data_IF_434001668510
#
_entry.id   IF_434001668510
#
_cell.length_a   1.000
_cell.length_b   1.000
_cell.length_c   1.000
_cell.angle_alpha   90.00
_cell.angle_beta   90.00
_cell.angle_gamma   90.00
#
_symmetry.space_group_name_H-M   'P 1'
#
loop_
_entity.id
_entity.type
_entity.pdbx_description
1 polymer ?
#
# COMPACT_ATOMS: atom_id res chain seq x y z
N UNK A 1 72.33 -68.27 -8.63
CA UNK A 1 72.18 -67.05 -9.28
C UNK A 1 70.99 -66.39 -10.22
N UNK A 2 70.08 -65.98 -9.17
CA UNK A 2 70.28 -64.31 -8.57
C UNK A 2 70.57 -63.67 -9.56
N UNK A 3 69.40 -62.84 -9.90
CA UNK A 3 68.92 -61.48 -10.05
C UNK A 3 67.64 -61.95 -10.79
N UNK A 4 66.68 -60.65 -10.19
CA UNK A 4 64.85 -60.86 -10.66
C UNK A 4 64.10 -61.58 -9.75
N UNK A 5 64.47 -62.02 -8.22
CA UNK A 5 63.96 -61.80 -7.12
C UNK A 5 63.71 -60.35 -7.05
N UNK A 6 63.88 -59.39 -6.82
CA UNK A 6 63.90 -57.85 -7.11
C UNK A 6 62.81 -56.93 -7.88
N UNK A 7 61.79 -57.91 -8.56
CA UNK A 7 60.66 -57.15 -9.49
C UNK A 7 59.47 -57.65 -8.88
N UNK A 8 59.44 -58.45 -7.89
CA UNK A 8 57.92 -58.89 -7.27
C UNK A 8 57.84 -57.75 -5.84
N UNK A 9 58.74 -57.34 -5.54
CA UNK A 9 58.63 -56.17 -4.21
C UNK A 9 58.90 -54.90 -3.98
N UNK A 10 57.97 -54.09 -5.33
CA UNK A 10 58.49 -52.19 -5.07
C UNK A 10 57.16 -51.89 -5.86
N UNK A 11 55.92 -52.33 -6.69
CA UNK A 11 54.99 -51.50 -7.24
C UNK A 11 53.82 -52.48 -6.67
N UNK A 12 53.57 -52.76 -5.33
CA UNK A 12 52.64 -53.74 -4.75
C UNK A 12 52.17 -52.32 -3.63
N UNK A 13 52.23 -51.11 -4.03
CA UNK A 13 51.74 -50.11 -2.88
C UNK A 13 51.82 -48.45 -3.36
N UNK A 14 50.65 -48.16 -4.36
CA UNK A 14 50.06 -47.05 -4.89
C UNK A 14 48.67 -47.27 -4.98
N UNK A 15 47.82 -47.92 -3.91
CA UNK A 15 46.40 -48.02 -3.56
C UNK A 15 46.60 -46.98 -2.46
N UNK A 16 46.48 -46.14 -2.68
CA UNK A 16 46.57 -44.89 -1.50
C UNK A 16 46.08 -44.00 -2.19
N UNK A 17 44.58 -42.71 -1.66
CA UNK A 17 44.30 -41.38 -1.98
C UNK A 17 44.10 -41.54 -3.48
N UNK A 18 42.97 -41.74 -4.12
CA UNK A 18 41.64 -41.26 -4.30
C UNK A 18 40.80 -40.39 -3.07
N UNK A 19 41.31 -39.29 -3.63
CA UNK A 19 40.77 -38.24 -2.37
C UNK A 19 39.37 -38.01 -2.40
N UNK A 20 38.49 -38.50 -1.82
CA UNK A 20 37.40 -39.04 -0.84
C UNK A 20 37.65 -37.33 -0.03
N UNK A 21 37.37 -36.37 -0.78
CA UNK A 21 37.25 -34.98 0.25
C UNK A 21 35.91 -34.87 0.29
N UNK A 22 35.06 -35.55 1.01
CA UNK A 22 33.85 -35.19 2.07
C UNK A 22 34.59 -36.31 3.11
N UNK A 23 35.23 -35.37 4.63
CA UNK A 23 35.51 -36.30 5.58
C UNK A 23 35.79 -34.86 6.22
N UNK A 24 35.41 -34.02 6.79
CA UNK A 24 35.15 -32.81 8.23
C UNK A 24 33.72 -33.17 8.93
N UNK A 25 33.05 -33.16 7.96
CA UNK A 25 31.44 -33.35 8.65
C UNK A 25 30.98 -34.53 9.30
N UNK A 26 31.10 -35.77 8.19
CA UNK A 26 30.68 -36.67 9.41
C UNK A 26 30.89 -37.10 10.45
N UNK A 27 31.61 -36.30 11.11
CA UNK A 27 32.32 -37.00 12.99
C UNK A 27 32.72 -35.49 13.32
N UNK A 28 31.78 -34.42 13.24
CA UNK A 28 31.22 -33.76 14.12
C UNK A 28 29.88 -33.84 15.05
N UNK A 29 29.42 -34.94 14.93
CA UNK A 29 28.53 -35.30 15.84
C UNK A 29 29.13 -35.40 17.20
N UNK A 30 28.06 -34.66 18.34
CA UNK A 30 28.86 -34.95 19.72
C UNK A 30 28.77 -36.46 19.82
N UNK A 31 29.41 -37.31 20.93
CA UNK A 31 28.84 -38.81 20.95
C UNK A 31 27.98 -38.69 22.08
N UNK A 32 27.01 -39.21 21.57
CA UNK A 32 25.15 -39.38 22.43
C UNK A 32 24.11 -38.91 21.42
N UNK A 33 24.26 -38.21 21.07
CA UNK A 33 23.42 -37.75 20.08
C UNK A 33 22.85 -38.50 18.83
N UNK A 34 21.48 -38.22 18.49
CA UNK A 34 21.01 -39.39 17.48
C UNK A 34 20.91 -38.24 16.17
N UNK A 35 21.55 -38.68 15.28
CA UNK A 35 21.72 -37.75 14.04
C UNK A 35 20.29 -38.74 12.48
N UNK A 36 19.90 -38.00 11.92
CA UNK A 36 19.73 -38.45 10.46
C UNK A 36 19.98 -37.07 9.58
N UNK A 37 19.47 -37.69 8.43
CA UNK A 37 20.29 -37.19 6.69
C UNK A 37 19.12 -36.50 6.25
N UNK A 38 19.48 -35.43 5.73
CA UNK A 38 18.56 -34.66 4.69
C UNK A 38 18.51 -34.36 3.66
N UNK A 39 17.80 -34.47 2.75
CA UNK A 39 17.62 -33.90 1.37
C UNK A 39 16.92 -32.92 0.97
N UNK A 40 17.42 -31.75 0.76
CA UNK A 40 16.35 -31.06 0.24
C UNK A 40 16.54 -30.73 -0.82
N UNK A 41 15.48 -30.46 -1.55
CA UNK A 41 14.98 -29.35 -2.99
C UNK A 41 14.29 -28.26 -2.46
N UNK A 42 14.84 -27.07 -3.42
CA UNK A 42 13.78 -25.96 -3.49
C UNK A 42 13.54 -25.47 -5.01
N UNK A 43 12.29 -24.56 -5.30
CA UNK A 43 11.54 -25.11 -6.55
C UNK A 43 10.75 -23.73 -6.62
N UNK A 44 10.51 -22.64 -7.66
CA UNK A 44 9.83 -21.64 -7.13
C UNK A 44 9.08 -22.09 -8.19
N UNK A 45 7.97 -21.90 -7.59
CA UNK A 45 6.16 -21.65 -8.69
C UNK A 45 6.67 -20.46 -9.49
N UNK A 46 6.33 -21.04 -11.13
CA UNK A 46 6.91 -20.18 -11.85
C UNK A 46 5.07 -19.18 -11.89
N UNK A 47 5.61 -18.18 -12.66
CA UNK A 47 4.17 -17.30 -12.15
C UNK A 47 3.32 -17.50 -13.80
N UNK A 48 1.92 -17.91 -14.19
CA UNK A 48 1.33 -18.50 -15.44
C UNK A 48 1.59 -16.73 -16.31
N UNK A 49 1.45 -15.46 -16.16
CA UNK A 49 1.60 -14.74 -17.05
C UNK A 49 2.86 -14.76 -17.52
N UNK A 50 4.16 -15.52 -17.06
CA UNK A 50 5.26 -15.94 -18.37
C UNK A 50 5.46 -17.18 -18.81
N UNK A 51 4.46 -17.48 -19.85
CA UNK A 51 5.00 -19.08 -20.12
C UNK A 51 6.31 -19.21 -20.69
N UNK A 52 7.13 -18.74 -20.59
CA UNK A 52 8.73 -18.77 -20.98
C UNK A 52 9.64 -18.34 -19.88
N UNK A 53 9.70 -19.12 -18.55
CA UNK A 53 11.03 -19.21 -18.10
C UNK A 53 10.72 -19.83 -16.45
N UNK A 54 11.59 -21.07 -16.21
CA UNK A 54 11.61 -21.55 -14.90
C UNK A 54 12.34 -20.39 -14.15
N UNK A 55 11.50 -19.73 -12.60
CA UNK A 55 12.43 -19.04 -12.21
C UNK A 55 13.78 -19.98 -11.32
N UNK A 56 14.91 -19.73 -11.53
CA UNK A 56 16.20 -20.30 -11.41
C UNK A 56 15.97 -19.66 -9.57
N UNK A 57 16.25 -20.48 -8.53
CA UNK A 57 16.53 -20.80 -7.34
C UNK A 57 17.60 -21.18 -6.58
N UNK A 58 18.80 -21.33 -8.06
CA UNK A 58 20.16 -21.61 -7.38
C UNK A 58 20.69 -20.82 -6.63
N UNK A 59 20.81 -19.53 -6.60
CA UNK A 59 21.12 -18.23 -5.47
C UNK A 59 20.18 -17.81 -4.63
N UNK A 60 19.33 -18.95 -4.22
CA UNK A 60 18.59 -18.47 -3.12
C UNK A 60 18.72 -18.79 -1.64
N UNK A 61 18.98 -18.34 -0.91
CA UNK A 61 19.65 -18.82 0.92
C UNK A 61 18.37 -19.24 1.50
N UNK A 62 18.99 -20.73 1.96
CA UNK A 62 18.59 -21.38 2.47
C UNK A 62 18.73 -21.62 4.26
N UNK A 63 17.78 -21.39 5.10
CA UNK A 63 18.15 -21.20 6.50
C UNK A 63 16.72 -22.58 6.57
N UNK A 64 17.66 -23.45 7.83
CA UNK A 64 17.10 -24.51 8.55
C UNK A 64 17.17 -24.08 10.45
N UNK A 65 15.93 -24.25 10.47
CA UNK A 65 15.21 -23.91 11.93
C UNK A 65 15.18 -24.66 12.50
N UNK A 66 15.38 -24.99 14.09
CA UNK A 66 14.26 -25.94 14.52
C UNK A 66 14.62 -26.60 15.94
N UNK A 67 14.22 -27.90 16.16
CA UNK A 67 14.60 -28.17 17.73
C UNK A 67 15.08 -29.79 17.57
N UNK A 68 16.09 -29.83 17.93
CA UNK A 68 16.13 -31.20 18.73
C UNK A 68 15.59 -32.37 19.70
N UNK A 69 15.42 -33.38 19.47
CA UNK A 69 14.53 -34.39 20.66
C UNK A 69 14.93 -33.87 22.13
N UNK A 70 16.33 -33.51 22.19
CA UNK A 70 16.74 -32.96 23.68
C UNK A 70 16.77 -31.53 24.06
N UNK A 71 15.73 -30.54 22.85
CA UNK A 71 15.54 -29.23 22.77
C UNK A 71 16.68 -28.05 22.71
N UNK A 72 17.51 -28.81 22.43
CA UNK A 72 18.46 -27.81 21.96
C UNK A 72 18.26 -27.11 20.70
N UNK A 73 18.23 -26.16 20.17
CA UNK A 73 18.01 -25.05 19.05
C UNK A 73 19.07 -25.66 18.32
N UNK A 74 18.57 -25.68 16.89
CA UNK A 74 19.38 -25.79 15.29
C UNK A 74 19.25 -24.79 14.63
N UNK A 75 20.35 -24.03 14.18
CA UNK A 75 20.49 -23.27 12.80
C UNK A 75 21.46 -23.53 12.23
N UNK A 76 21.23 -23.77 10.48
CA UNK A 76 21.89 -24.07 9.71
C UNK A 76 21.28 -23.57 8.44
N UNK A 77 22.66 -22.30 8.07
CA UNK A 77 22.10 -21.63 6.68
C UNK A 77 23.41 -21.45 5.43
N UNK A 78 22.90 -21.58 4.31
CA UNK A 78 23.69 -21.59 3.45
C UNK A 78 23.06 -20.28 2.67
N UNK A 79 24.20 -19.76 1.93
CA UNK A 79 23.91 -18.31 0.90
C UNK A 79 23.33 -18.75 -0.35
N UNK A 80 23.43 -20.04 -0.79
CA UNK A 80 22.80 -20.04 -2.11
C UNK A 80 21.70 -21.54 -2.18
N UNK A 81 21.09 -22.34 -2.94
CA UNK A 81 20.93 -23.68 -3.02
C UNK A 81 22.03 -24.16 -3.83
N UNK A 82 22.67 -23.57 -4.54
CA UNK A 82 24.00 -24.04 -5.36
C UNK A 82 24.96 -24.37 -4.07
N UNK A 83 24.96 -24.12 -3.62
CA UNK A 83 26.19 -24.33 -2.09
C UNK A 83 25.61 -26.00 -1.35
N UNK A 84 23.93 -26.11 -1.26
CA UNK A 84 24.18 -27.01 -0.67
C UNK A 84 24.65 -28.37 -0.99
N UNK A 85 24.85 -29.11 0.54
CA UNK A 85 25.54 -30.56 -0.06
C UNK A 85 24.34 -31.78 -0.38
N UNK A 86 24.80 -32.77 -1.31
CA UNK A 86 24.42 -33.67 -1.42
C UNK A 86 23.15 -33.88 -0.65
N UNK A 87 23.59 -34.05 0.59
CA UNK A 87 22.86 -34.28 1.81
C UNK A 87 23.70 -33.41 3.73
N UNK A 88 22.37 -33.12 4.32
CA UNK A 88 22.56 -32.68 5.74
C UNK A 88 22.27 -33.10 6.41
N UNK A 89 23.43 -33.73 7.41
CA UNK A 89 23.32 -33.92 8.91
C UNK A 89 22.58 -33.06 9.85
N UNK A 90 21.92 -33.84 10.49
CA UNK A 90 20.58 -32.75 11.63
C UNK A 90 20.95 -34.20 12.64
N UNK A 91 20.64 -33.40 14.20
CA UNK A 91 19.62 -34.59 15.04
C UNK A 91 18.79 -34.40 15.07
N UNK A 92 18.16 -35.65 15.45
CA UNK A 92 17.03 -35.83 15.28
C UNK A 92 16.12 -35.07 16.22
N UNK A 93 14.58 -34.97 15.45
CA UNK A 93 13.89 -33.30 16.14
C UNK A 93 13.47 -32.60 14.86
N UNK A 94 12.62 -32.06 14.88
CA UNK A 94 11.72 -30.70 13.92
C UNK A 94 12.12 -29.84 13.76
N UNK A 95 12.41 -29.66 12.60
CA UNK A 95 13.08 -28.31 12.10
C UNK A 95 11.70 -28.05 10.81
N UNK A 96 11.82 -26.38 10.69
CA UNK A 96 11.52 -25.57 9.29
C UNK A 96 12.70 -25.48 8.27
N UNK A 97 12.06 -25.61 6.92
CA UNK A 97 13.38 -25.20 6.14
C UNK A 97 12.68 -23.94 5.46
N UNK A 98 13.23 -22.99 5.42
CA UNK A 98 13.31 -21.72 4.83
C UNK A 98 14.06 -21.49 3.47
N UNK A 99 13.42 -21.27 2.60
CA UNK A 99 13.89 -20.56 1.38
C UNK A 99 13.02 -19.28 0.54
N UNK A 100 14.42 -18.50 -0.09
CA UNK A 100 13.54 -16.73 -0.18
C UNK A 100 14.66 -16.56 -1.47
N UNK A 101 14.17 -15.24 -2.43
CA UNK A 101 14.93 -14.52 -3.06
C UNK A 101 15.97 -13.89 -2.47
N UNK A 102 17.51 -13.83 -2.71
CA UNK A 102 17.94 -13.16 -2.12
C UNK A 102 17.86 -11.18 -1.88
N UNK A 103 18.21 -11.38 -0.84
CA UNK A 103 17.44 -9.62 -0.74
C UNK A 103 16.44 -9.87 0.87
N UNK A 104 15.86 -8.18 0.88
CA UNK A 104 14.75 -8.51 1.96
C UNK A 104 13.40 -8.17 1.34
N UNK A 105 12.11 -9.14 1.89
CA UNK A 105 11.02 -8.37 1.30
C UNK A 105 10.74 -7.09 1.78
N UNK A 106 10.58 -6.37 0.68
CA UNK A 106 10.44 -4.89 1.07
C UNK A 106 9.01 -4.57 0.27
N UNK A 107 8.08 -3.27 0.92
CA UNK A 107 6.98 -2.92 0.45
C UNK A 107 6.89 -2.91 -1.44
N UNK A 108 7.60 -1.92 -1.52
CA UNK A 108 7.62 -1.99 -3.14
C UNK A 108 9.31 -2.64 -3.83
N UNK A 109 9.26 -3.24 -4.92
CA UNK A 109 10.41 -4.00 -5.38
C UNK A 109 10.30 -3.77 -6.64
N UNK A 110 11.71 -3.54 -7.76
CA UNK A 110 11.67 -4.00 -8.77
C UNK A 110 11.69 -5.31 -9.55
N UNK A 111 11.50 -6.58 -8.68
CA UNK A 111 11.50 -7.54 -9.35
C UNK A 111 10.81 -8.51 -8.66
N UNK A 112 10.30 -9.68 -8.72
CA UNK A 112 9.37 -10.44 -8.13
C UNK A 112 10.31 -11.36 -7.19
N UNK A 113 9.66 -11.18 -5.67
CA UNK A 113 10.34 -11.58 -4.63
C UNK A 113 9.13 -13.50 -4.34
N UNK A 114 10.15 -14.13 -4.41
CA UNK A 114 9.81 -15.75 -4.02
C UNK A 114 9.95 -16.02 -2.53
N UNK A 115 8.99 -16.43 -1.71
CA UNK A 115 9.18 -17.27 -0.09
C UNK A 115 8.57 -18.64 -0.31
N UNK A 116 9.33 -19.11 0.37
CA UNK A 116 8.32 -21.14 0.70
C UNK A 116 9.02 -21.67 1.99
N UNK A 117 8.48 -21.90 2.39
CA UNK A 117 8.76 -23.01 3.63
C UNK A 117 8.53 -24.41 3.76
N UNK A 118 8.98 -25.40 4.06
CA UNK A 118 8.39 -26.56 4.36
C UNK A 118 8.94 -26.97 5.83
N UNK A 119 8.13 -27.75 6.41
CA UNK A 119 8.35 -28.84 7.96
C UNK A 119 8.63 -30.01 7.65
N UNK A 120 9.69 -30.55 8.31
CA UNK A 120 10.08 -31.62 8.44
C UNK A 120 10.37 -32.23 9.85
N UNK A 121 10.53 -34.01 9.75
CA UNK A 121 11.15 -33.95 11.08
C UNK A 121 12.22 -35.26 10.43
N UNK A 122 13.61 -35.18 11.47
CA UNK A 122 14.53 -35.71 11.06
C UNK A 122 14.45 -37.08 11.93
N UNK A 123 14.58 -38.43 11.45
CA UNK A 123 14.89 -39.47 12.59
C UNK A 123 16.13 -40.39 12.14
N UNK A 124 15.92 -40.98 13.47
CA UNK A 124 17.44 -41.38 13.70
C UNK A 124 18.01 -42.42 12.60
N UNK A 125 18.86 -42.67 11.88
CA UNK A 125 19.52 -43.15 10.80
C UNK A 125 18.72 -43.27 9.18
N UNK A 126 17.86 -42.38 9.84
CA UNK A 126 16.81 -42.01 7.81
C UNK A 126 17.32 -40.77 7.19
N UNK A 127 17.74 -41.07 6.31
CA UNK A 127 17.23 -39.97 5.25
C UNK A 127 16.14 -39.40 5.07
N UNK A 128 15.46 -38.47 5.39
CA UNK A 128 14.56 -37.42 4.85
C UNK A 128 14.77 -36.39 3.55
N UNK A 129 13.62 -36.48 3.41
CA UNK A 129 13.79 -35.73 1.68
C UNK A 129 12.54 -34.43 2.34
N UNK A 130 12.94 -33.42 1.78
CA UNK A 130 12.24 -31.92 2.31
C UNK A 130 12.04 -31.55 0.57
N UNK A 131 11.16 -30.74 0.03
CA UNK A 131 10.66 -29.84 -0.78
C UNK A 131 10.20 -28.41 -0.81
N UNK A 132 11.11 -27.57 -0.69
CA UNK A 132 10.14 -25.82 -0.16
C UNK A 132 10.45 -25.77 -1.48
N UNK A 133 8.32 -25.01 -1.84
CA UNK A 133 7.58 -24.51 -2.80
C UNK A 133 7.80 -23.37 -2.77
N UNK A 134 8.66 -22.16 -2.97
CA UNK A 134 8.67 -21.09 -2.85
C UNK A 134 7.79 -19.94 -3.62
N UNK A 135 6.67 -19.48 -3.76
CA UNK A 135 5.26 -18.43 -4.13
C UNK A 135 6.23 -17.25 -4.09
N UNK A 136 5.74 -16.29 -5.45
CA UNK A 136 5.31 -15.37 -5.24
C UNK A 136 5.30 -14.52 -4.31
N UNK A 137 5.75 -13.23 -3.46
CA UNK A 137 4.95 -12.99 -2.31
C UNK A 137 4.21 -11.64 -2.67
N UNK A 138 4.94 -11.10 -3.27
CA UNK A 138 4.41 -9.45 -3.96
C UNK A 138 3.70 -9.75 -5.17
N UNK A 139 2.87 -8.87 -5.61
CA UNK A 139 1.97 -8.90 -7.08
C UNK A 139 2.60 -7.94 -8.10
N UNK A 140 2.56 -8.44 -9.43
CA UNK A 140 2.82 -7.27 -10.47
C UNK A 140 2.03 -6.25 -11.12
N UNK A 141 2.21 -5.14 -10.59
CA UNK A 141 1.64 -3.86 -11.16
C UNK A 141 2.35 -4.00 -11.96
N UNK A 142 1.45 -3.67 -13.37
CA UNK A 142 1.57 -3.12 -14.81
C UNK A 142 0.88 -2.03 -15.43
N UNK A 143 1.20 -0.79 -15.40
CA UNK A 143 0.76 0.32 -15.82
C UNK A 143 0.55 0.50 -17.27
N UNK A 144 -0.55 0.94 -18.19
CA UNK A 144 0.20 1.01 -19.57
C UNK A 144 -0.58 2.33 -20.09
N UNK A 145 -0.33 3.14 -20.57
CA UNK A 145 -0.54 4.17 -21.20
C UNK A 145 -1.21 3.81 -22.68
N UNK A 146 -2.44 4.37 -23.12
CA UNK A 146 -2.29 4.44 -24.51
C UNK A 146 -1.33 5.73 -25.39
N UNK A 147 -1.30 5.55 -26.43
CA UNK A 147 -0.29 7.11 -27.15
C UNK A 147 -1.08 7.91 -27.35
N UNK A 148 -2.19 8.18 -27.27
CA UNK A 148 -2.86 9.12 -27.04
C UNK A 148 -2.66 9.41 -25.81
N UNK A 149 -2.74 8.90 -24.90
CA UNK A 149 -2.69 9.55 -23.36
C UNK A 149 -1.36 10.20 -23.28
N UNK A 150 -0.34 9.63 -23.78
CA UNK A 150 0.46 9.85 -23.37
C UNK A 150 1.14 11.20 -24.46
N UNK A 151 -0.16 11.59 -25.60
CA UNK A 151 0.01 12.61 -26.41
C UNK A 151 -0.38 14.28 -25.68
N UNK A 152 -1.47 13.59 -24.71
CA UNK A 152 -2.27 14.50 -24.01
C UNK A 152 -2.24 14.39 -23.19
N UNK A 153 -1.56 14.09 -22.26
CA UNK A 153 -1.06 14.83 -20.49
C UNK A 153 0.56 15.15 -20.72
N UNK A 154 0.86 16.01 -20.01
CA UNK A 154 2.82 16.03 -19.86
C UNK A 154 2.72 15.74 -18.75
N UNK A 155 2.36 15.12 -17.49
CA UNK A 155 2.55 14.49 -16.56
C UNK A 155 1.99 14.33 -15.39
N UNK A 156 1.61 12.99 -14.81
CA UNK A 156 0.84 12.37 -13.98
C UNK A 156 1.23 11.59 -12.88
N UNK A 157 0.56 11.64 -11.89
CA UNK A 157 0.77 11.22 -10.48
C UNK A 157 -0.29 9.95 -10.20
N UNK A 158 0.30 8.31 -9.90
CA UNK A 158 -0.51 7.15 -10.05
C UNK A 158 -0.33 6.75 -8.66
N UNK A 159 -1.42 7.05 -7.64
CA UNK A 159 -1.56 6.44 -6.36
C UNK A 159 -2.45 5.23 -5.89
N UNK A 160 -1.76 4.33 -5.99
CA UNK A 160 -2.55 2.47 -5.31
C UNK A 160 -2.63 2.93 -3.65
N UNK A 161 -3.33 2.58 -3.25
CA UNK A 161 -3.67 2.83 -1.41
C UNK A 161 -4.26 1.38 -1.28
N UNK A 162 -3.68 0.54 -0.56
CA UNK A 162 -4.25 -0.92 -0.21
C UNK A 162 -4.57 -0.74 1.38
N UNK A 163 -4.76 0.00 1.99
CA UNK A 163 -4.80 0.71 3.26
C UNK A 163 -4.35 0.26 4.34
N UNK A 164 -2.63 -0.25 4.00
CA UNK A 164 -1.06 -0.17 4.66
C UNK A 164 -0.94 1.09 5.07
N UNK A 165 -0.34 1.02 6.05
CA UNK A 165 0.52 2.56 6.00
C UNK A 165 1.27 2.93 4.96
N UNK A 166 1.58 2.21 4.29
CA UNK A 166 2.30 2.65 2.53
C UNK A 166 1.44 2.68 1.49
N UNK A 167 1.15 3.47 0.69
CA UNK A 167 0.56 3.56 -0.76
C UNK A 167 1.84 3.39 -1.88
N UNK A 168 1.44 3.27 -2.65
CA UNK A 168 2.41 3.14 -3.50
C UNK A 168 2.17 4.25 -4.65
N UNK A 169 3.21 5.24 -4.81
CA UNK A 169 3.18 6.73 -5.61
C UNK A 169 3.83 6.20 -6.64
N UNK A 170 3.58 6.51 -7.85
CA UNK A 170 3.78 6.88 -9.10
C UNK A 170 3.81 8.03 -9.60
N UNK A 171 4.84 8.94 -10.18
CA UNK A 171 4.97 10.59 -10.65
C UNK A 171 6.21 10.11 -12.26
N UNK A 172 5.07 10.14 -13.24
CA UNK A 172 5.88 10.24 -14.46
C UNK A 172 5.64 11.43 -15.12
N UNK A 173 6.31 11.92 -16.53
CA UNK A 173 5.77 12.42 -17.34
C UNK A 173 6.09 11.71 -18.86
N UNK A 174 5.73 12.40 -19.92
CA UNK A 174 5.65 11.87 -21.41
C UNK A 174 6.61 12.36 -21.88
N UNK A 175 7.91 12.74 -21.33
CA UNK A 175 9.30 12.75 -22.23
C UNK A 175 9.81 11.22 -21.36
N UNK A 176 9.48 10.74 -19.98
CA UNK A 176 10.03 9.54 -19.71
C UNK A 176 9.32 8.37 -20.16
N UNK A 177 8.03 8.79 -19.59
CA UNK A 177 7.19 7.45 -20.02
C UNK A 177 7.18 6.34 -21.22
N UNK A 178 7.13 5.04 -20.82
CA UNK A 178 6.95 3.99 -21.84
C UNK A 178 5.37 3.91 -21.91
N UNK A 179 4.79 3.32 -22.96
CA UNK A 179 3.64 3.24 -23.18
C UNK A 179 3.02 1.96 -22.22
N UNK A 180 4.13 1.26 -22.22
CA UNK A 180 4.25 -0.13 -21.48
C UNK A 180 5.57 -0.21 -20.35
N UNK A 181 5.28 0.89 -19.02
CA UNK A 181 6.33 0.98 -18.54
C UNK A 181 7.13 -0.08 -17.57
N UNK A 182 8.37 -0.71 -17.20
CA UNK A 182 8.70 -1.35 -16.07
C UNK A 182 7.45 -2.03 -15.20
N UNK A 183 6.99 -3.15 -14.78
CA UNK A 183 6.36 -3.16 -13.51
C UNK A 183 6.85 -3.25 -12.18
N UNK A 184 6.38 -2.92 -11.54
CA UNK A 184 6.69 -2.46 -10.24
C UNK A 184 6.10 -3.95 -9.81
N UNK A 185 6.62 -4.71 -8.49
CA UNK A 185 6.40 -5.68 -7.37
C UNK A 185 5.95 -5.15 -6.10
N UNK A 186 4.60 -4.75 -5.88
CA UNK A 186 3.87 -4.66 -4.87
C UNK A 186 3.62 -5.65 -3.34
N UNK A 187 4.33 -5.77 -2.47
CA UNK A 187 3.45 -6.58 -1.22
C UNK A 187 2.66 -5.62 -0.51
N UNK A 188 1.35 -6.53 -0.90
CA UNK A 188 0.17 -6.14 0.21
C UNK A 188 0.15 -6.80 1.35
N UNK A 189 1.39 -7.15 1.90
CA UNK A 189 1.04 -7.64 3.14
C UNK A 189 1.03 -9.39 3.52
N UNK A 190 1.29 -9.75 4.43
CA UNK A 190 0.29 -11.11 4.97
C UNK A 190 -0.71 -11.88 4.62
N UNK A 191 -1.95 -10.70 5.34
CA UNK A 191 -3.18 -10.76 4.60
C UNK A 191 -3.48 -10.45 3.33
N UNK A 192 -2.70 -9.55 2.44
CA UNK A 192 -3.22 -9.25 1.69
C UNK A 192 -4.19 -8.19 1.84
N UNK A 193 -4.36 -7.34 0.45
CA UNK A 193 -5.44 -6.43 0.74
C UNK A 193 -6.85 -6.78 -0.22
N UNK A 194 -7.74 -6.43 0.97
CA UNK A 194 -9.22 -6.36 0.75
C UNK A 194 -9.66 -5.78 0.11
N UNK A 195 -9.62 -4.32 -0.39
CA UNK A 195 -9.81 -3.44 -1.10
C UNK A 195 -8.70 -2.50 -1.26
N UNK A 196 -8.27 -2.05 -2.67
CA UNK A 196 -7.34 -0.75 -3.32
C UNK A 196 -8.16 0.19 -3.89
N UNK A 197 -7.11 1.35 -3.45
CA UNK A 197 -8.03 2.16 -3.81
C UNK A 197 -7.03 2.88 -5.20
N UNK A 198 -7.36 3.29 -6.02
CA UNK A 198 -6.46 4.52 -7.41
C UNK A 198 -6.78 5.32 -7.48
N UNK A 199 -6.24 6.68 -7.28
CA UNK A 199 -6.02 7.67 -7.39
C UNK A 199 -4.96 8.27 -8.57
N UNK A 200 -5.71 9.18 -9.55
CA UNK A 200 -5.20 9.09 -10.29
C UNK A 200 -4.94 11.59 -10.97
N UNK A 201 -4.28 12.05 -10.56
CA UNK A 201 -4.08 13.03 -11.51
C UNK A 201 -3.07 13.66 -12.16
N UNK A 202 -3.28 14.10 -13.27
CA UNK A 202 -2.56 14.87 -14.35
C UNK A 202 -2.80 15.44 -15.01
N UNK A 203 -1.64 16.46 -15.62
CA UNK A 203 -2.00 17.35 -16.63
C UNK A 203 -1.85 17.51 -17.90
N UNK A 204 -2.56 18.04 -18.22
CA UNK A 204 -2.68 18.31 -19.70
C UNK A 204 -1.73 19.22 -20.84
N UNK A 205 -1.39 18.75 -21.84
CA UNK A 205 -0.19 19.42 -22.52
C UNK A 205 -1.13 21.26 -22.68
N UNK A 206 -1.87 21.46 -22.30
CA UNK A 206 -2.67 23.17 -22.01
C UNK A 206 -2.40 23.54 -20.78
N UNK A 207 -2.05 22.71 -19.83
CA UNK A 207 -1.33 22.70 -18.68
C UNK A 207 -2.99 22.68 -17.31
N UNK A 208 -3.86 22.51 -18.06
CA UNK A 208 -5.03 22.24 -16.82
C UNK A 208 -4.86 20.57 -16.21
N UNK A 209 -4.99 20.63 -15.14
CA UNK A 209 -5.49 19.60 -13.92
C UNK A 209 -6.14 19.05 -14.20
N UNK A 210 -6.41 17.59 -14.32
CA UNK A 210 -7.61 16.44 -14.66
C UNK A 210 -7.03 15.67 -13.32
N UNK A 211 -7.76 15.52 -12.19
CA UNK A 211 -8.06 14.91 -11.17
C UNK A 211 -9.36 13.87 -11.27
N UNK A 212 -9.08 12.64 -10.96
CA UNK A 212 -10.00 11.75 -10.75
C UNK A 212 -10.67 11.32 -9.00
N UNK A 213 -11.67 10.75 -9.47
CA UNK A 213 -12.17 10.33 -8.30
C UNK A 213 -11.79 9.19 -8.17
N UNK A 214 -11.21 8.39 -6.96
CA UNK A 214 -10.68 7.57 -6.44
C UNK A 214 -12.24 6.44 -6.91
N UNK A 215 -10.71 5.39 -7.44
CA UNK A 215 -11.25 4.31 -7.96
C UNK A 215 -11.24 3.13 -6.78
N UNK A 216 -12.43 2.65 -6.20
CA UNK A 216 -12.33 1.59 -5.11
C UNK A 216 -12.16 0.39 -5.88
N UNK A 217 -11.97 -0.62 -5.47
CA UNK A 217 -12.19 -2.28 -5.91
C UNK A 217 -11.31 -3.08 -5.63
N UNK A 218 -12.29 -4.09 -5.22
CA UNK A 218 -11.86 -5.74 -4.99
C UNK A 218 -11.36 -6.80 -5.89
N UNK A 219 -10.87 -7.65 -5.63
CA UNK A 219 -10.34 -9.05 -6.20
C UNK A 219 -11.55 -9.35 -6.34
N UNK A 220 -12.55 -9.74 -5.32
CA UNK A 220 -13.63 -10.00 -5.10
C UNK A 220 -15.03 -9.97 -6.61
N UNK A 221 -14.39 -8.75 -6.97
CA UNK A 221 -15.24 -7.80 -7.84
C UNK A 221 -15.13 -8.74 -9.10
N UNK A 222 -14.01 -8.96 -9.77
CA UNK A 222 -13.89 -9.69 -10.68
C UNK A 222 -14.50 -10.02 -11.70
N UNK A 223 -14.41 -10.16 -12.93
CA UNK A 223 -15.87 -10.78 -13.67
C UNK A 223 -15.93 -11.94 -13.46
N UNK A 224 -14.36 -12.83 -13.66
CA UNK A 224 -15.01 -14.01 -13.71
C UNK A 224 -14.41 -14.84 -12.78
N UNK A 225 -14.66 -15.64 -11.85
CA UNK A 225 -14.25 -16.12 -11.09
C UNK A 225 -13.76 -17.42 -11.01
N UNK A 226 -12.87 -18.10 -10.35
CA UNK A 226 -12.20 -19.74 -10.26
C UNK A 226 -11.91 -20.22 -9.22
N UNK A 227 -12.36 -21.28 -9.10
CA UNK A 227 -12.11 -22.24 -8.34
C UNK A 227 -11.33 -22.77 -7.69
N UNK A 228 -10.05 -22.35 -8.23
CA UNK A 228 -8.86 -22.84 -7.40
C UNK A 228 -8.36 -21.11 -6.31
N UNK A 229 -9.04 -20.20 -6.43
CA UNK A 229 -9.07 -18.93 -5.89
C UNK A 229 -9.63 -18.89 -5.04
N UNK A 230 -8.88 -19.24 -4.17
CA UNK A 230 -9.72 -19.09 -2.41
C UNK A 230 -9.85 -18.30 -1.63
N UNK A 231 -8.95 -17.07 -1.90
CA UNK A 231 -8.30 -16.32 -0.93
C UNK A 231 -9.24 -14.74 -1.94
N UNK A 232 -10.31 -14.08 -1.10
CA UNK A 232 -10.73 -13.06 -1.87
C UNK A 232 -9.69 -11.63 -1.78
N UNK A 233 -8.83 -11.83 -1.18
CA UNK A 233 -8.16 -10.26 -1.16
C UNK A 233 -6.68 -10.56 -2.46
N UNK A 234 -6.43 -9.36 -2.64
CA UNK A 234 -4.92 -9.40 -3.41
C UNK A 234 -3.90 -9.85 -2.88
N UNK A 235 -2.96 -10.49 -3.40
CA UNK A 235 -2.02 -10.90 -3.08
C UNK A 235 -0.94 -11.42 -4.01
N UNK A 236 0.45 -11.88 -3.33
CA UNK A 236 1.07 -12.31 -3.84
C UNK A 236 0.94 -13.30 -4.95
N UNK A 237 1.58 -13.28 -6.24
CA UNK A 237 1.41 -14.20 -7.40
C UNK A 237 0.49 -13.67 -8.06
N UNK A 238 -0.22 -13.04 -7.67
CA UNK A 238 -1.15 -11.78 -8.99
C UNK A 238 -0.41 -10.91 -9.73
N UNK A 239 -1.35 -10.73 -10.83
CA UNK A 239 -0.90 -9.13 -11.71
C UNK A 239 -1.90 -8.36 -11.65
N UNK A 240 -1.83 -7.32 -11.09
CA UNK A 240 -2.94 -5.95 -11.22
C UNK A 240 -2.31 -5.48 -12.67
N UNK A 241 -3.19 -5.10 -13.44
CA UNK A 241 -3.16 -4.09 -14.81
C UNK A 241 -3.69 -3.49 -14.72
N UNK A 242 -2.97 -1.71 -15.36
CA UNK A 242 -4.24 -0.59 -15.01
C UNK A 242 -3.68 0.01 -16.59
N UNK A 243 -4.97 0.03 -17.35
CA UNK A 243 -4.53 0.49 -18.36
C UNK A 243 -4.99 1.89 -18.66
N UNK A 244 -4.57 3.06 -18.82
CA UNK A 244 -5.15 4.57 -18.78
C UNK A 244 -5.36 5.33 -20.39
N UNK A 245 -6.24 5.42 -20.47
CA UNK A 245 -6.40 6.45 -22.19
C UNK A 245 -7.14 7.91 -21.58
N UNK A 246 -7.38 8.84 -22.49
CA UNK A 246 -7.75 10.27 -22.17
C UNK A 246 -9.28 9.97 -22.11
N UNK A 247 -9.95 10.50 -21.08
CA UNK A 247 -11.38 10.64 -21.13
C UNK A 247 -12.04 11.21 -22.71
N UNK A 248 -13.23 10.72 -22.54
CA UNK A 248 -13.95 11.18 -24.48
C UNK A 248 -14.34 12.61 -24.33
N UNK A 249 -14.69 12.87 -23.16
CA UNK A 249 -14.87 14.52 -23.02
C UNK A 249 -13.46 15.54 -22.98
N UNK A 250 -13.74 16.84 -23.56
CA UNK A 250 -13.07 17.76 -23.76
C UNK A 250 -13.65 19.10 -23.60
N UNK A 251 -12.88 20.07 -22.80
CA UNK A 251 -13.07 21.60 -22.36
C UNK A 251 -13.99 22.16 -23.94
N UNK A 252 -14.86 22.71 -24.06
CA UNK A 252 -14.89 23.21 -25.50
C UNK A 252 -14.29 24.47 -25.47
N UNK A 253 -13.70 25.30 -24.71
CA UNK A 253 -12.84 26.37 -24.52
C UNK A 253 -11.73 26.10 -25.32
N UNK A 254 -10.84 25.20 -24.45
CA UNK A 254 -9.46 24.72 -24.48
C UNK A 254 -9.18 23.62 -25.40
N UNK A 255 -10.30 22.99 -25.79
CA UNK A 255 -10.15 21.37 -26.23
C UNK A 255 -9.27 20.10 -25.57
N UNK A 256 -9.43 21.05 -24.17
CA UNK A 256 -8.31 19.92 -23.57
C UNK A 256 -9.27 18.75 -22.96
N UNK A 257 -8.81 17.71 -23.08
CA UNK A 257 -9.23 16.39 -21.80
C UNK A 257 -9.65 17.15 -20.89
N UNK A 258 -11.39 16.17 -20.36
CA UNK A 258 -11.31 16.32 -18.95
C UNK A 258 -11.14 15.56 -18.20
N UNK A 259 -10.57 14.43 -18.43
CA UNK A 259 -11.29 12.89 -17.60
C UNK A 259 -9.67 12.30 -17.98
N UNK A 260 -9.72 10.71 -17.47
CA UNK A 260 -9.13 9.95 -17.67
C UNK A 260 -10.04 8.68 -17.67
N UNK A 261 -9.86 7.72 -18.66
CA UNK A 261 -10.28 6.80 -18.79
C UNK A 261 -9.59 5.51 -18.54
N UNK A 262 -9.95 4.59 -17.48
CA UNK A 262 -9.37 3.73 -16.45
C UNK A 262 -9.88 2.37 -16.79
N UNK A 263 -9.03 1.43 -16.98
CA UNK A 263 -9.42 0.20 -17.38
C UNK A 263 -8.42 -0.94 -15.70
N UNK A 264 -9.06 -2.08 -14.75
CA UNK A 264 -8.44 -2.72 -14.14
C UNK A 264 -8.90 -3.70 -14.32
N UNK A 265 -7.64 -4.67 -14.55
CA UNK A 265 -7.94 -5.86 -14.65
C UNK A 265 -6.80 -6.98 -13.99
N UNK A 266 -7.34 -7.97 -13.29
CA UNK A 266 -6.32 -8.91 -13.00
C UNK A 266 -6.31 -9.92 -13.64
N UNK A 267 -4.71 -10.97 -13.52
CA UNK A 267 -4.72 -12.04 -13.90
C UNK A 267 -4.10 -12.95 -12.40
N UNK A 268 -5.21 -13.42 -12.22
CA UNK A 268 -4.79 -14.49 -11.00
C UNK A 268 -3.38 -15.51 -11.16
N UNK A 269 -3.04 -15.56 -10.10
CA UNK A 269 -1.70 -16.68 -9.96
C UNK A 269 -1.76 -18.20 -10.65
N UNK A 270 -2.91 -18.63 -10.97
CA UNK A 270 -2.67 -20.05 -11.85
C UNK A 270 -3.51 -19.92 -13.05
N UNK A 271 -3.62 -18.78 -13.68
CA UNK A 271 -4.44 -18.21 -14.74
C UNK A 271 -3.63 -17.45 -15.70
N UNK A 272 -3.22 -17.51 -16.54
CA UNK A 272 -2.77 -16.37 -17.93
C UNK A 272 -4.21 -15.14 -18.32
N UNK A 273 -5.03 -15.36 -18.25
CA UNK A 273 -6.36 -14.30 -18.72
C UNK A 273 -6.54 -13.20 -17.49
N UNK A 274 -6.40 -11.97 -18.26
CA UNK A 274 -6.85 -10.79 -18.14
C UNK A 274 -8.51 -10.86 -17.62
N UNK A 275 -8.97 -10.36 -16.52
CA UNK A 275 -9.95 -10.58 -16.23
C UNK A 275 -10.31 -9.14 -15.42
N UNK A 276 -11.31 -8.49 -16.04
CA UNK A 276 -11.77 -7.12 -16.14
C UNK A 276 -12.20 -6.86 -14.37
N UNK A 277 -11.67 -5.96 -13.46
CA UNK A 277 -12.16 -5.43 -12.14
C UNK A 277 -13.24 -4.86 -12.79
N UNK A 278 -14.74 -4.48 -12.56
CA UNK A 278 -15.76 -3.39 -13.01
C UNK A 278 -15.04 -2.66 -11.67
N UNK A 279 -14.54 -0.92 -11.97
CA UNK A 279 -14.32 -0.17 -11.14
C UNK A 279 -15.87 0.31 -11.07
N UNK A 280 -16.70 0.77 -10.55
CA UNK A 280 -17.60 1.89 -10.11
C UNK A 280 -16.78 3.18 -11.13
N UNK A 281 -16.75 3.52 -12.45
CA UNK A 281 -17.22 4.81 -12.62
C UNK A 281 -17.90 5.45 -11.79
N UNK A 282 -17.65 6.33 -11.30
CA UNK A 282 -18.97 7.16 -10.50
C UNK A 282 -19.06 8.48 -12.07
N UNK A 283 -18.98 7.98 -13.31
CA UNK A 283 -20.01 8.71 -14.68
C UNK A 283 -21.14 8.54 -13.99
N UNK A 284 -21.49 10.42 -14.11
CA UNK A 284 -22.94 10.56 -13.91
C UNK A 284 -23.50 9.54 -14.83
N UNK A 285 -24.27 8.78 -14.54
CA UNK A 285 -25.84 7.79 -15.05
C UNK A 285 -26.43 8.90 -15.43
N UNK A 286 -26.38 9.43 -16.64
CA UNK A 286 -27.51 10.28 -17.70
C UNK A 286 -28.17 9.48 -17.95
N UNK A 287 -29.39 9.17 -17.07
CA UNK A 287 -30.92 8.13 -17.23
C UNK A 287 -31.86 8.78 -18.53
N UNK A 288 -31.80 7.28 -19.85
CA UNK A 288 -32.41 7.97 -20.66
C UNK A 288 -33.78 6.94 -20.26
N UNK A 289 -34.83 7.92 -20.66
CA UNK A 289 -35.81 7.97 -19.73
C UNK A 289 -37.18 7.11 -20.05
N UNK A 290 -37.53 6.78 -19.07
CA UNK A 290 -38.88 5.99 -18.07
C UNK A 290 -38.80 5.37 -17.38
N UNK A 291 -39.99 5.12 -16.30
CA UNK A 291 -40.51 5.95 -16.08
C UNK A 291 -40.69 6.22 -14.31
N UNK A 292 -40.63 7.48 -14.04
CA UNK A 292 -40.71 8.04 -12.56
C UNK A 292 -41.10 7.13 -11.40
N UNK A 293 -39.96 6.94 -10.74
CA UNK A 293 -39.81 6.83 -9.22
C UNK A 293 -39.39 7.88 -8.42
N UNK A 294 -39.90 7.94 -7.57
CA UNK A 294 -40.39 9.17 -6.55
C UNK A 294 -38.53 9.39 -5.92
N UNK A 295 -38.48 10.39 -5.93
CA UNK A 295 -36.91 11.38 -5.90
C UNK A 295 -36.70 10.55 -4.39
N UNK A 296 -35.34 9.80 -3.78
CA UNK A 296 -34.64 10.04 -2.99
C UNK A 296 -34.38 11.33 -3.04
N UNK A 297 -34.16 12.01 -1.87
CA UNK A 297 -33.56 13.44 -1.60
C UNK A 297 -32.11 13.19 -1.29
N UNK A 298 -30.97 13.63 -1.99
CA UNK A 298 -29.83 13.81 -2.15
C UNK A 298 -29.61 14.98 -0.77
N UNK A 299 -28.98 14.50 0.23
CA UNK A 299 -28.54 15.03 1.11
C UNK A 299 -27.16 15.67 1.29
N UNK A 300 -26.76 17.19 1.69
CA UNK A 300 -25.61 17.75 1.32
C UNK A 300 -24.42 17.04 2.39
N UNK A 301 -23.45 17.12 1.81
CA UNK A 301 -22.22 15.76 2.60
C UNK A 301 -20.94 17.38 2.25
N UNK A 302 -19.97 16.82 3.40
CA UNK A 302 -18.74 17.16 3.72
C UNK A 302 -17.35 16.17 3.53
N UNK A 303 -16.28 16.52 2.93
CA UNK A 303 -15.31 15.16 2.60
C UNK A 303 -13.86 16.82 2.98
N UNK A 304 -12.91 15.63 4.13
CA UNK A 304 -11.46 15.73 4.19
C UNK A 304 -11.03 14.48 4.36
N UNK A 305 -9.60 14.40 4.05
CA UNK A 305 -8.68 13.58 4.09
C UNK A 305 -8.69 13.80 5.68
N UNK A 306 -8.76 14.91 6.46
CA UNK A 306 -8.15 14.87 8.00
C UNK A 306 -9.49 14.89 8.48
N UNK A 307 -10.34 14.52 8.40
CA UNK A 307 -11.59 13.95 9.25
C UNK A 307 -11.55 12.98 10.05
N UNK A 308 -10.50 11.64 9.83
CA UNK A 308 -10.33 10.58 10.32
C UNK A 308 -9.26 11.08 11.50
N UNK A 309 -8.18 11.48 11.27
CA UNK A 309 -6.76 11.61 12.21
C UNK A 309 -6.52 12.77 12.80
N UNK A 310 -7.74 14.14 12.13
CA UNK A 310 -7.10 15.22 12.05
C UNK A 310 -5.84 15.60 11.65
N UNK A 311 -5.70 16.74 12.13
CA UNK A 311 -4.15 17.28 11.25
C UNK A 311 -3.32 17.92 12.77
N UNK A 312 -2.04 17.38 12.53
CA UNK A 312 -1.05 17.44 13.54
C UNK A 312 0.49 18.07 13.06
N UNK A 313 0.91 18.85 13.41
CA UNK A 313 1.97 19.77 13.11
C UNK A 313 3.07 19.89 14.19
N UNK A 314 4.60 20.51 14.18
CA UNK A 314 4.98 21.17 15.10
C UNK A 314 5.71 22.64 14.57
N UNK A 315 5.17 23.64 15.18
CA UNK A 315 5.96 25.08 15.36
C UNK A 315 7.00 25.30 15.11
N UNK A 316 7.92 24.38 15.88
CA UNK A 316 9.73 24.24 15.47
C UNK A 316 10.08 23.74 14.51
N UNK A 317 9.55 22.16 14.23
CA UNK A 317 9.59 22.17 12.51
C UNK A 317 9.21 22.55 11.43
N UNK A 318 8.26 23.45 11.94
CA UNK A 318 7.59 24.17 10.78
C UNK A 318 7.30 23.64 9.64
N UNK A 319 6.37 22.35 9.85
CA UNK A 319 5.76 21.10 9.26
C UNK A 319 4.10 21.02 8.73
N UNK A 320 3.54 22.34 9.22
CA UNK A 320 1.96 22.43 8.88
C UNK A 320 1.97 22.15 7.70
N UNK A 321 0.69 21.54 7.13
CA UNK A 321 0.41 21.34 5.79
C UNK A 321 0.10 22.54 4.85
N UNK A 322 0.46 22.92 3.92
CA UNK A 322 0.37 23.99 2.76
C UNK A 322 -1.43 23.86 2.55
N UNK A 323 -2.47 23.02 2.76
CA UNK A 323 -3.61 22.66 2.33
C UNK A 323 -4.16 21.85 3.54
N UNK A 324 -5.57 22.14 3.81
CA UNK A 324 -6.38 21.11 4.26
C UNK A 324 -7.59 22.18 4.79
N UNK A 325 -8.41 21.54 3.32
CA UNK A 325 -9.71 22.04 2.87
C UNK A 325 -10.79 20.89 3.21
N UNK A 326 -11.93 21.62 3.50
CA UNK A 326 -12.88 20.58 3.73
C UNK A 326 -13.84 21.03 2.27
N UNK A 327 -14.05 20.35 1.32
CA UNK A 327 -15.38 20.02 0.27
C UNK A 327 -16.29 19.76 1.02
N UNK A 328 -17.42 20.83 0.30
CA UNK A 328 -18.68 20.48 0.78
C UNK A 328 -19.69 20.97 -0.66
N UNK A 329 -20.58 19.59 -0.83
CA UNK A 329 -21.56 19.69 -1.54
C UNK A 329 -22.81 19.80 -1.12
N UNK A 330 -23.94 20.38 -1.83
CA UNK A 330 -25.22 20.77 -1.77
C UNK A 330 -25.74 21.10 -2.80
N UNK A 331 -26.88 19.27 -3.41
CA UNK A 331 -27.18 19.23 -4.71
C UNK A 331 -28.69 20.64 -4.96
N UNK A 332 -29.03 20.25 -4.06
CA UNK A 332 -30.05 21.60 -3.79
C UNK A 332 -29.90 22.92 -3.30
N UNK A 333 -28.67 23.32 -3.43
CA UNK A 333 -28.25 24.58 -3.22
C UNK A 333 -27.90 24.99 -1.64
N UNK A 334 -26.89 25.06 -1.04
CA UNK A 334 -26.33 26.04 0.23
C UNK A 334 -27.38 26.79 0.17
N UNK A 335 -27.85 26.67 1.61
CA UNK A 335 -28.92 27.58 2.24
C UNK A 335 -28.69 28.14 3.72
N UNK A 336 -27.64 27.77 4.19
CA UNK A 336 -27.11 28.18 5.07
C UNK A 336 -25.54 27.10 5.21
N UNK A 337 -24.20 27.43 5.78
CA UNK A 337 -23.18 26.70 6.53
C UNK A 337 -22.45 27.49 7.64
N UNK A 338 -22.97 26.83 9.10
CA UNK A 338 -23.03 27.17 10.11
C UNK A 338 -21.06 26.74 10.26
N UNK A 339 -19.92 27.42 11.10
CA UNK A 339 -18.86 26.92 11.62
C UNK A 339 -18.42 27.52 13.02
N UNK A 340 -18.15 26.80 13.83
CA UNK A 340 -17.92 26.86 14.94
C UNK A 340 -16.61 26.50 15.25
N UNK A 341 -15.74 27.36 16.05
CA UNK A 341 -14.19 26.97 16.15
C UNK A 341 -13.86 26.86 17.68
N UNK A 342 -13.39 25.66 18.20
CA UNK A 342 -12.84 26.09 19.68
C UNK A 342 -11.71 25.57 19.87
N UNK A 343 -10.72 26.69 20.36
CA UNK A 343 -9.75 26.72 20.35
C UNK A 343 -8.50 26.11 21.38
N UNK A 344 -7.86 25.55 21.07
CA UNK A 344 -6.79 24.25 22.11
C UNK A 344 -5.91 25.10 22.75
N UNK A 345 -5.87 26.77 22.61
CA UNK A 345 -5.09 27.49 23.32
C UNK A 345 -6.33 28.90 23.90
N UNK A 346 -5.75 29.63 24.71
CA UNK A 346 -6.38 30.76 25.12
C UNK A 346 -6.33 31.56 24.14
N UNK A 347 -5.28 32.17 23.57
CA UNK A 347 -5.08 33.24 22.70
C UNK A 347 -6.01 32.86 21.31
N UNK A 348 -6.00 31.85 20.50
CA UNK A 348 -6.72 31.52 19.63
C UNK A 348 -8.32 31.42 20.02
N UNK A 349 -8.60 30.76 21.28
CA UNK A 349 -9.79 31.06 21.86
C UNK A 349 -10.60 32.12 21.88
N UNK A 350 -9.42 33.29 22.60
CA UNK A 350 -10.22 34.71 22.12
C UNK A 350 -10.43 35.38 20.55
N UNK A 351 -9.21 35.22 19.89
CA UNK A 351 -9.47 35.18 18.53
C UNK A 351 -10.49 34.55 17.94
N UNK A 352 -11.14 33.43 17.93
CA UNK A 352 -11.79 32.96 17.40
C UNK A 352 -13.64 33.06 17.97
N UNK A 353 -13.10 33.53 19.20
CA UNK A 353 -14.72 34.08 19.95
C UNK A 353 -14.97 36.27 19.38
N UNK A 354 -13.60 36.20 18.89
CA UNK A 354 -13.83 38.10 18.27
C UNK A 354 -14.40 37.82 17.07
N UNK A 355 -14.23 37.00 15.98
CA UNK A 355 -14.60 36.16 14.72
C UNK A 355 -16.15 36.19 15.05
N UNK A 356 -16.92 35.93 16.39
CA UNK A 356 -17.83 35.07 16.15
C UNK A 356 -18.30 33.76 15.49
N UNK A 357 -17.10 32.82 15.83
CA UNK A 357 -16.90 31.29 15.26
C UNK A 357 -17.67 30.61 16.80
N UNK A 358 -18.23 31.13 18.02
CA UNK A 358 -18.26 30.30 18.69
C UNK A 358 -20.02 30.12 19.35
N UNK A 359 -20.50 29.73 20.53
CA UNK A 359 -21.69 29.58 20.68
C UNK A 359 -22.45 28.66 19.68
N UNK A 360 -23.51 29.62 19.44
CA UNK A 360 -24.46 29.18 17.88
C UNK A 360 -24.06 29.18 16.76
N UNK A 361 -22.58 29.07 16.43
CA UNK A 361 -21.68 29.35 15.42
C UNK A 361 -22.06 30.29 14.46
N UNK A 362 -20.89 31.09 13.76
CA UNK A 362 -20.96 31.94 12.77
C UNK A 362 -21.41 31.37 11.24
N UNK A 363 -22.45 32.27 11.29
CA UNK A 363 -23.44 31.61 9.43
C UNK A 363 -22.09 32.02 8.07
N UNK A 364 -21.90 31.53 7.22
CA UNK A 364 -20.91 31.99 6.50
C UNK A 364 -21.28 32.05 5.02
N UNK A 365 -22.89 32.29 4.91
CA UNK A 365 -23.28 31.83 3.37
C UNK A 365 -23.44 33.66 3.35
N UNK A 366 -23.10 34.23 2.33
CA UNK A 366 -23.24 35.75 1.76
C UNK A 366 -22.19 36.13 2.90
N UNK A 367 -21.29 36.55 3.51
CA UNK A 367 -20.95 36.55 5.25
C UNK A 367 -19.39 37.47 4.11
N UNK A 368 -19.83 38.84 3.56
CA UNK A 368 -18.77 39.92 3.19
C UNK A 368 -17.88 40.18 3.87
N UNK A 369 -18.25 40.55 5.29
CA UNK A 369 -17.41 41.48 6.55
C UNK A 369 -16.70 40.07 6.96
N UNK A 370 -16.78 38.67 6.51
CA UNK A 370 -15.85 37.62 6.83
C UNK A 370 -14.85 37.50 5.95
N UNK A 371 -15.26 37.29 4.53
CA UNK A 371 -14.73 37.52 3.58
C UNK A 371 -13.82 38.49 3.81
N UNK A 372 -13.77 40.14 3.79
CA UNK A 372 -12.80 41.08 3.74
C UNK A 372 -11.90 40.75 4.94
N UNK A 373 -12.39 40.17 6.49
CA UNK A 373 -11.71 39.88 7.69
C UNK A 373 -10.67 39.09 7.17
N UNK A 374 -10.65 37.97 6.82
CA UNK A 374 -10.21 36.79 6.51
C UNK A 374 -9.25 36.88 4.98
N UNK A 375 -9.94 37.56 4.01
CA UNK A 375 -9.20 37.29 2.97
C UNK A 375 -9.56 36.33 2.31
N UNK A 376 -10.75 35.31 1.85
CA UNK A 376 -11.40 34.63 1.55
C UNK A 376 -12.58 34.15 1.46
N UNK A 377 -12.91 33.82 0.22
CA UNK A 377 -14.33 33.16 -0.10
C UNK A 377 -15.08 33.46 0.40
N UNK A 378 -16.25 33.46 0.83
CA UNK A 378 -17.55 32.99 0.94
C UNK A 378 -18.45 32.01 0.61
N UNK A 379 -19.25 31.59 0.94
CA UNK A 379 -20.22 30.46 0.14
C UNK A 379 -21.55 31.48 -0.39
N UNK A 380 -22.04 32.08 -1.95
CA UNK A 380 -23.33 32.46 -1.72
C UNK A 380 -24.50 31.79 -1.18
N UNK A 381 -24.95 31.95 -1.44
CA UNK A 381 -26.88 31.57 -1.41
C UNK A 381 -27.17 30.55 -2.71
N UNK A 382 -27.06 29.22 -2.48
CA UNK A 382 -27.75 28.37 -3.42
C UNK A 382 -26.23 28.11 -4.24
N UNK A 383 -25.68 27.90 -3.92
CA UNK A 383 -23.96 27.55 -3.89
C UNK A 383 -24.07 26.02 -4.23
N UNK A 384 -23.86 25.22 -5.21
CA UNK A 384 -23.95 23.45 -4.43
C UNK A 384 -22.39 23.14 -4.59
N UNK A 385 -21.87 23.45 -4.31
CA UNK A 385 -20.19 23.31 -3.81
C UNK A 385 -19.26 24.75 -3.38
N UNK A 386 -18.60 24.19 -2.14
CA UNK A 386 -17.90 25.15 -1.38
C UNK A 386 -17.13 24.71 -0.52
N UNK A 387 -15.54 25.27 -0.64
CA UNK A 387 -14.31 24.72 -0.14
C UNK A 387 -13.98 25.28 0.87
N UNK A 388 -14.31 24.79 2.19
CA UNK A 388 -13.44 25.82 3.16
C UNK A 388 -12.04 25.34 3.39
N UNK A 389 -11.10 26.55 3.67
CA UNK A 389 -9.65 26.41 3.83
C UNK A 389 -9.25 26.69 5.17
N UNK A 390 -9.34 25.51 6.10
CA UNK A 390 -8.52 25.28 7.02
C UNK A 390 -7.23 25.80 7.24
N UNK A 391 -6.74 24.75 5.92
CA UNK A 391 -5.04 26.12 6.59
C UNK A 391 -5.27 27.29 6.18
N UNK A 392 -6.04 28.14 6.16
CA UNK A 392 -6.05 29.93 5.99
C UNK A 392 -6.17 30.08 7.74
N UNK A 393 -6.72 29.58 8.15
CA UNK A 393 -6.01 29.89 9.85
C UNK A 393 -4.96 29.65 10.59
N UNK A 394 -3.98 28.56 9.91
CA UNK A 394 -2.86 28.13 10.47
C UNK A 394 -1.89 29.71 11.04
N UNK A 395 -1.58 30.50 10.36
CA UNK A 395 -1.01 31.62 10.36
C UNK A 395 -1.41 31.96 11.78
N UNK A 396 -3.14 32.10 11.96
CA UNK A 396 -3.53 33.23 13.23
C UNK A 396 -3.17 31.60 14.06
N UNK A 397 -3.25 30.26 13.93
CA UNK A 397 -2.96 29.49 14.99
C UNK A 397 -1.62 29.51 15.63
N UNK A 398 -0.93 29.72 14.44
CA UNK A 398 0.70 29.95 14.72
C UNK A 398 1.08 30.95 15.59
N UNK A 399 0.15 32.10 15.32
CA UNK A 399 0.75 33.14 16.43
C UNK A 399 0.50 33.52 17.51
N UNK A 400 -0.78 32.67 18.30
CA UNK A 400 -1.10 32.35 19.42
C UNK A 400 -0.83 31.07 20.08
N UNK A 401 0.17 30.45 19.48
CA UNK A 401 1.06 29.30 19.63
C UNK A 401 0.72 27.53 19.45
N UNK A 402 1.38 26.73 20.84
CA UNK A 402 0.76 25.43 20.80
C UNK A 402 -0.28 25.44 21.21
N UNK A 403 -1.41 24.01 20.94
CA UNK A 403 -2.33 23.54 21.59
C UNK A 403 -1.88 23.21 22.96
N UNK A 404 -2.53 23.48 23.92
CA UNK A 404 -2.16 23.31 25.65
C UNK A 404 -3.13 21.97 25.80
N UNK A 405 -1.79 20.88 25.67
CA UNK A 405 -2.42 19.65 27.02
C UNK A 405 -2.55 20.18 28.38
N UNK A 406 -3.36 20.45 28.79
CA UNK A 406 -3.78 20.83 30.17
C UNK A 406 -3.57 19.32 31.10
N UNK A 407 -3.55 18.30 30.74
CA UNK A 407 -3.42 17.26 31.24
C UNK A 407 -1.53 16.71 31.89
N UNK A 408 -0.62 17.56 31.01
CA UNK A 408 0.67 17.33 31.77
C UNK A 408 0.87 18.03 32.68
N UNK A 409 0.56 19.34 33.51
CA UNK A 409 0.30 20.30 34.27
C UNK A 409 0.33 19.46 35.72
N UNK A 410 -0.72 18.55 36.08
CA UNK A 410 -1.44 18.23 37.20
C UNK A 410 -1.15 16.41 37.45
N UNK A 411 -0.41 15.74 36.49
CA UNK A 411 0.14 14.28 36.81
C UNK A 411 -0.66 12.96 37.41
N UNK A 412 -2.24 13.54 37.04
CA UNK A 412 -3.51 12.99 37.98
C UNK A 412 -3.77 12.68 36.12
N UNK A 413 -4.26 11.34 35.75
CA UNK A 413 -5.18 11.39 34.18
C UNK A 413 -6.12 11.48 34.61
N UNK A 414 -6.59 12.60 34.06
CA UNK A 414 -7.68 12.52 33.46
C UNK A 414 -8.36 12.19 31.74
N UNK A 415 -9.25 12.03 30.96
CA UNK A 415 -10.23 11.97 29.99
C UNK A 415 -9.34 12.96 29.26
N UNK A 416 -9.11 12.42 27.93
CA UNK A 416 -9.38 14.07 27.02
C UNK A 416 -10.02 14.86 27.09
N UNK A 417 -9.90 16.41 27.64
CA UNK A 417 -11.04 17.47 27.82
C UNK A 417 -11.50 17.94 26.80
N UNK A 418 -10.80 18.08 25.44
CA UNK A 418 -10.89 18.47 23.94
C UNK A 418 -10.15 19.96 24.39
N UNK A 419 -9.10 19.88 25.20
CA UNK A 419 -8.78 21.52 25.07
C UNK A 419 -6.95 21.13 23.58
N UNK A 420 -6.71 19.67 23.37
CA UNK A 420 -5.47 19.14 23.22
C UNK A 420 -5.41 19.54 21.49
N UNK A 421 -6.33 20.22 20.73
CA UNK A 421 -6.51 20.55 19.67
C UNK A 421 -7.81 21.70 19.56
N UNK A 422 -7.44 22.54 18.19
CA UNK A 422 -8.23 23.52 17.93
C UNK A 422 -9.53 22.71 16.77
N UNK A 423 -10.82 23.02 17.31
CA UNK A 423 -11.93 21.83 16.91
C UNK A 423 -13.14 23.05 15.90
N UNK A 424 -13.05 22.61 14.60
CA UNK A 424 -13.83 22.83 13.64
C UNK A 424 -15.02 22.26 13.48
N UNK A 425 -16.15 22.76 13.60
CA UNK A 425 -17.48 21.86 13.80
C UNK A 425 -18.24 22.99 12.70
N UNK A 426 -18.26 21.87 11.75
CA UNK A 426 -19.08 22.55 10.60
C UNK A 426 -20.14 22.24 10.00
N UNK A 427 -21.32 22.96 9.73
CA UNK A 427 -22.75 22.47 9.36
C UNK A 427 -23.07 22.72 7.95
N UNK A 428 -23.70 22.29 7.51
CA UNK A 428 -24.26 22.45 6.34
C UNK A 428 -25.94 22.41 5.73
N UNK A 429 -26.48 23.26 5.68
CA UNK A 429 -27.87 23.02 5.48
C UNK A 429 -28.03 23.61 3.75
N UNK A 430 -28.97 22.95 3.04
CA UNK A 430 -29.51 22.67 1.65
C UNK A 430 -30.84 23.52 1.58
N UNK A 431 -31.56 23.83 0.53
CA UNK A 431 -32.50 24.44 0.54
C UNK A 431 -33.79 24.06 0.70
N UNK A 432 -33.74 22.08 0.68
CA UNK A 432 -34.92 21.87 0.90
C UNK A 432 -34.81 21.13 2.37
N UNK A 433 -33.95 22.15 3.69
CA UNK A 433 -33.70 22.00 4.58
C UNK A 433 -32.92 20.68 5.24
N UNK A 434 -32.34 19.63 4.39
CA UNK A 434 -31.72 18.60 4.78
C UNK A 434 -30.01 19.32 5.33
N UNK A 435 -29.43 18.48 6.41
CA UNK A 435 -28.30 18.93 6.87
C UNK A 435 -27.30 17.74 6.84
N UNK A 436 -25.96 18.37 7.14
CA UNK A 436 -24.47 17.57 7.16
C UNK A 436 -23.73 18.15 8.31
N UNK A 437 -22.59 17.16 8.98
CA UNK A 437 -22.05 17.78 9.80
C UNK A 437 -20.61 17.02 10.07
N UNK A 438 -19.96 17.97 9.96
CA UNK A 438 -17.92 17.69 10.50
C UNK A 438 -17.40 18.17 11.57
N UNK A 439 -16.78 17.31 12.13
CA UNK A 439 -15.38 17.90 13.00
C UNK A 439 -14.38 17.37 12.17
N UNK A 440 -13.05 18.63 12.38
CA UNK A 440 -12.20 18.59 11.87
C UNK A 440 -11.28 18.90 13.41
N UNK A 441 -10.05 18.58 13.44
CA UNK A 441 -8.90 18.91 14.86
C UNK A 441 -7.80 19.07 14.10
N UNK A 442 -6.89 20.41 14.95
CA UNK A 442 -5.90 20.44 14.41
C UNK A 442 -4.60 20.29 15.85
N UNK A 443 -3.79 19.84 16.16
CA UNK A 443 -3.34 20.02 17.18
C UNK A 443 -1.93 20.31 16.61
N UNK A 444 -1.29 21.34 17.66
CA UNK A 444 -0.34 22.28 17.57
C UNK A 444 0.92 21.60 18.58
N UNK A 445 2.00 20.99 17.99
CA UNK A 445 3.18 20.87 19.10
C UNK A 445 4.25 22.44 19.25
N UNK A 446 5.18 22.55 19.94
CA UNK A 446 5.56 23.09 20.12
C UNK A 446 7.34 22.94 19.22
#
# INVERSE_FOLDING_TARGET
MRLLNYIALSLFALVGFISCEMREEIKSGKEGVDMGLLELSVQAKSPAVTKAASVSTDDFPVSIVGKSVDGEEVERNYDAVADLPESILLPVGTYSVVSHTKGVLEKKLEAPYYKGSSDMEIKKDITSSAKVTCKMQNSRIQLNYSSEFLAKFTEWTIMLDDGSETALSITETSASASTNPAPIYWYFGENGAETVTLNIRAKTIEGNTVAMAPYVFKKEDAKEKYDDVDNPNFTGGEALIIDLKPGNEEDPTTGAVTGISVTISVIFENHNEAVDIPVEDKEETKPDPDPDPTPEDKVPSLSCDAFENGVKYSMTKQDWPATTDVVISASEGIASMKVIIEGGNPGFSSAVKDLNFTGEGRELVDDADLSESLGMAMPAEGDTEYTFPIAGFYTMMNIYGPTIDTDATTGIGNAPDGKESHVFKITITDKKGQTASAELRVTISK
#
